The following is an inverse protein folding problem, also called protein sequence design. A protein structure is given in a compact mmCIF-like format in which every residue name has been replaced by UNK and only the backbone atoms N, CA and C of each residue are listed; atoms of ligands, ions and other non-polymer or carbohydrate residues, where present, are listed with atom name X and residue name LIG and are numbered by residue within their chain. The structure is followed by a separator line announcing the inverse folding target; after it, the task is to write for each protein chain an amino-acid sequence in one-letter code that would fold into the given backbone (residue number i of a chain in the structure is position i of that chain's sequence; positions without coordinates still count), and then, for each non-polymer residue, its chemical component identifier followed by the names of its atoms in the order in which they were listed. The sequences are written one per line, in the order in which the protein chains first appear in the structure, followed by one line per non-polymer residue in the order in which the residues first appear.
data_IF_094116299019
#
_entry.id   IF_094116299019
#
_cell.length_a   1.000
_cell.length_b   1.000
_cell.length_c   1.000
_cell.angle_alpha   90.00
_cell.angle_beta   90.00
_cell.angle_gamma   90.00
#
_symmetry.space_group_name_H-M   'P 1'
#
loop_
_entity.id
_entity.type
_entity.pdbx_description
1 polymer ?
#
# COMPACT_ATOMS: atom_id res chain seq x y z
N UNK A 1 35.75 -18.69 -45.42
CA UNK A 1 35.41 -19.71 -45.11
C UNK A 1 33.71 -19.80 -44.52
N UNK A 2 32.96 -20.14 -44.68
CA UNK A 2 31.00 -20.25 -44.43
C UNK A 2 30.88 -20.91 -42.80
N UNK A 3 31.44 -22.20 -42.69
CA UNK A 3 31.03 -22.85 -41.64
C UNK A 3 31.73 -21.73 -40.39
N UNK A 4 32.95 -21.38 -40.62
CA UNK A 4 33.74 -20.77 -39.25
C UNK A 4 32.72 -19.16 -39.16
N UNK A 5 32.64 -18.61 -40.61
CA UNK A 5 31.73 -17.60 -40.41
C UNK A 5 30.43 -18.15 -39.99
N UNK A 6 29.58 -18.37 -39.68
CA UNK A 6 28.47 -19.11 -39.26
C UNK A 6 28.50 -18.96 -37.67
N UNK A 7 29.52 -20.02 -37.37
CA UNK A 7 29.31 -20.37 -35.90
C UNK A 7 30.36 -19.89 -35.12
N UNK A 8 31.65 -19.02 -35.62
CA UNK A 8 32.36 -17.89 -34.68
C UNK A 8 32.01 -16.61 -34.90
N UNK A 9 31.77 -16.10 -36.41
CA UNK A 9 31.68 -14.88 -36.90
C UNK A 9 30.52 -13.67 -36.60
N UNK A 10 29.65 -14.81 -36.91
CA UNK A 10 28.19 -13.95 -37.22
C UNK A 10 27.26 -13.38 -36.08
N UNK A 11 27.28 -11.95 -36.04
CA UNK A 11 26.25 -11.67 -35.09
C UNK A 11 25.16 -12.48 -34.81
N UNK A 12 24.53 -12.65 -35.68
CA UNK A 12 23.17 -13.24 -35.81
C UNK A 12 23.10 -14.81 -35.59
N UNK A 13 24.03 -15.20 -35.37
CA UNK A 13 24.31 -16.39 -34.98
C UNK A 13 23.45 -16.74 -33.34
N UNK A 14 22.85 -17.48 -33.16
CA UNK A 14 21.83 -17.97 -31.98
C UNK A 14 23.01 -18.71 -30.53
N UNK A 15 23.30 -17.85 -29.41
CA UNK A 15 23.20 -18.88 -28.10
C UNK A 15 22.25 -18.61 -27.45
N UNK A 16 22.45 -19.84 -26.60
CA UNK A 16 21.54 -20.45 -25.27
C UNK A 16 22.18 -19.49 -24.19
N UNK A 17 21.49 -19.04 -23.62
CA UNK A 17 21.83 -18.81 -22.19
C UNK A 17 21.86 -19.28 -21.21
N UNK A 18 22.77 -19.02 -20.25
CA UNK A 18 23.28 -20.09 -19.48
C UNK A 18 22.55 -20.73 -18.54
N UNK A 19 21.88 -19.17 -17.98
CA UNK A 19 20.89 -19.32 -16.75
C UNK A 19 20.07 -19.44 -17.22
N UNK A 20 18.85 -18.80 -18.42
CA UNK A 20 17.31 -18.85 -18.55
C UNK A 20 17.55 -20.39 -19.45
N UNK A 21 18.12 -20.44 -20.16
CA UNK A 21 18.10 -21.56 -21.19
C UNK A 21 17.68 -21.02 -22.45
N UNK A 22 17.13 -20.11 -23.25
CA UNK A 22 16.82 -19.21 -23.65
C UNK A 22 17.81 -19.07 -24.92
N UNK A 23 17.47 -19.02 -26.50
CA UNK A 23 17.92 -18.65 -27.47
C UNK A 23 18.09 -16.83 -27.71
N UNK A 24 19.17 -16.60 -27.57
CA UNK A 24 19.61 -15.11 -27.90
C UNK A 24 20.53 -15.07 -29.29
N UNK A 25 20.49 -13.86 -29.98
CA UNK A 25 21.40 -13.51 -31.12
C UNK A 25 22.51 -13.34 -29.84
N UNK A 26 23.74 -13.35 -30.79
CA UNK A 26 24.86 -13.14 -29.61
C UNK A 26 25.53 -11.45 -29.51
N UNK A 27 24.86 -10.82 -30.55
CA UNK A 27 24.91 -9.37 -30.10
C UNK A 27 24.02 -8.63 -29.20
N UNK A 28 23.24 -9.81 -29.00
CA UNK A 28 22.16 -8.93 -28.10
C UNK A 28 22.77 -9.70 -26.74
N UNK A 29 22.96 -10.63 -26.35
CA UNK A 29 23.26 -11.59 -25.34
C UNK A 29 23.62 -10.84 -24.06
N UNK A 30 24.13 -9.74 -24.09
CA UNK A 30 25.17 -8.75 -23.13
C UNK A 30 23.83 -7.79 -22.79
N UNK A 31 22.89 -7.80 -23.51
CA UNK A 31 21.46 -6.60 -23.09
C UNK A 31 20.63 -7.78 -22.65
N UNK A 32 20.74 -8.85 -23.21
CA UNK A 32 20.12 -10.01 -22.45
C UNK A 32 20.02 -10.36 -20.74
N UNK A 33 21.43 -10.11 -20.54
CA UNK A 33 21.68 -10.34 -18.87
C UNK A 33 21.16 -9.60 -18.39
N UNK A 34 21.13 -7.92 -18.65
CA UNK A 34 20.51 -7.08 -18.17
C UNK A 34 19.20 -7.20 -17.65
N UNK A 35 17.97 -7.95 -18.32
CA UNK A 35 16.90 -8.11 -18.27
C UNK A 35 16.63 -9.78 -17.65
N UNK A 36 17.68 -10.59 -17.88
CA UNK A 36 17.31 -12.08 -17.57
C UNK A 36 17.02 -12.36 -16.25
N UNK A 37 15.71 -13.38 -16.03
CA UNK A 37 15.51 -13.15 -14.30
C UNK A 37 16.03 -14.21 -14.02
N UNK A 38 16.62 -15.38 -14.66
CA UNK A 38 17.60 -16.33 -14.04
C UNK A 38 18.54 -15.42 -13.51
N UNK A 39 19.46 -14.42 -13.73
CA UNK A 39 20.48 -14.04 -14.00
C UNK A 39 21.01 -13.77 -12.52
N UNK A 40 21.84 -14.25 -11.83
CA UNK A 40 22.41 -13.69 -10.54
C UNK A 40 23.14 -12.80 -10.15
N UNK A 41 22.24 -12.26 -9.39
CA UNK A 41 22.64 -10.80 -8.66
C UNK A 41 22.99 -11.02 -7.41
N UNK A 42 23.61 -10.32 -6.55
CA UNK A 42 24.12 -9.93 -5.28
C UNK A 42 23.12 -9.03 -5.10
N UNK A 43 22.60 -8.95 -3.40
CA UNK A 43 21.89 -8.10 -2.63
C UNK A 43 22.91 -6.71 -2.23
N UNK A 44 22.61 -5.44 -2.63
CA UNK A 44 23.18 -4.79 -2.14
C UNK A 44 23.49 -4.17 -0.76
N UNK A 45 22.46 -5.07 -0.17
CA UNK A 45 22.04 -4.62 1.31
C UNK A 45 22.87 -5.56 2.09
N UNK A 46 22.49 -6.92 2.13
CA UNK A 46 22.96 -7.75 2.88
C UNK A 46 23.87 -8.86 2.38
N UNK A 47 24.34 -8.07 0.64
CA UNK A 47 25.92 -9.17 0.60
C UNK A 47 25.34 -10.33 -0.12
N UNK A 48 24.25 -10.82 0.38
CA UNK A 48 24.05 -12.27 -0.40
C UNK A 48 23.88 -12.62 -1.65
N UNK A 49 25.17 -13.41 -1.93
CA UNK A 49 24.63 -13.49 -3.95
C UNK A 49 24.34 -14.86 -4.23
N UNK A 50 24.50 -14.87 -5.45
CA UNK A 50 23.24 -15.89 -6.79
C UNK A 50 22.16 -16.05 -6.00
N UNK A 51 21.32 -14.76 -6.10
CA UNK A 51 19.85 -14.39 -6.07
C UNK A 51 19.40 -14.20 -7.39
N UNK A 52 18.52 -15.12 -7.85
CA UNK A 52 17.92 -14.94 -9.53
C UNK A 52 17.37 -13.06 -9.42
N UNK A 53 17.38 -12.37 -10.29
CA UNK A 53 16.50 -11.43 -10.83
C UNK A 53 15.76 -11.46 -10.21
N UNK A 54 14.50 -12.45 -11.27
CA UNK A 54 13.08 -12.60 -10.96
C UNK A 54 12.69 -12.82 -9.41
N UNK A 55 13.61 -13.21 -8.62
CA UNK A 55 13.36 -13.62 -7.30
C UNK A 55 13.82 -12.16 -6.46
N UNK A 56 14.16 -11.05 -6.88
CA UNK A 56 15.17 -10.27 -5.73
C UNK A 56 14.12 -9.50 -5.22
N UNK A 57 12.93 -9.17 -5.50
CA UNK A 57 11.68 -8.53 -4.82
C UNK A 57 11.46 -9.22 -3.48
N UNK A 58 10.97 -10.77 -4.00
CA UNK A 58 10.42 -11.39 -2.80
C UNK A 58 12.31 -11.63 -1.07
N UNK A 59 13.12 -11.53 -2.15
CA UNK A 59 14.44 -11.70 -1.38
C UNK A 59 14.23 -10.49 -0.50
N UNK A 60 13.94 -9.22 -0.87
CA UNK A 60 13.83 -7.38 -0.77
C UNK A 60 12.93 -7.73 0.33
N UNK A 61 11.64 -8.18 0.18
CA UNK A 61 10.61 -8.28 1.27
C UNK A 61 11.09 -9.35 2.79
N UNK A 62 12.15 -10.19 2.66
CA UNK A 62 12.53 -10.77 3.78
C UNK A 62 14.01 -10.45 4.32
N UNK A 63 14.38 -10.06 3.30
CA UNK A 63 15.99 -9.45 3.69
C UNK A 63 15.87 -8.65 4.78
N UNK A 64 16.58 -8.35 6.04
CA UNK A 64 16.64 -7.64 7.09
C UNK A 64 17.26 -6.39 7.05
N UNK A 65 18.28 -6.20 6.06
CA UNK A 65 18.95 -5.02 5.70
C UNK A 65 18.51 -4.50 4.80
N UNK A 66 17.64 -4.56 4.01
CA UNK A 66 16.56 -4.05 2.72
C UNK A 66 15.71 -2.89 3.57
N UNK A 67 15.96 -1.54 3.20
CA UNK A 67 15.60 -0.87 3.78
C UNK A 67 13.89 -0.57 3.60
N UNK A 68 12.67 -0.56 4.95
CA UNK A 68 11.32 -0.83 4.67
C UNK A 68 10.77 0.39 5.39
N UNK A 69 9.63 0.37 4.65
CA UNK A 69 8.71 1.73 5.36
C UNK A 69 8.43 1.56 6.20
N UNK A 70 8.16 2.67 7.51
CA UNK A 70 7.48 2.25 8.42
C UNK A 70 5.99 1.31 8.32
N UNK A 71 5.40 0.47 9.33
CA UNK A 71 4.59 0.33 9.36
C UNK A 71 3.12 1.10 10.04
N UNK A 72 3.84 2.61 10.26
CA UNK A 72 2.84 3.34 10.57
C UNK A 72 2.69 4.55 9.56
N UNK A 73 3.19 4.14 7.95
CA UNK A 73 3.15 4.61 6.92
C UNK A 73 1.45 5.45 6.55
N UNK A 74 0.80 4.85 7.19
CA UNK A 74 -0.86 5.19 6.46
C UNK A 74 -1.42 6.46 7.20
N UNK A 75 -0.60 6.57 9.22
CA UNK A 75 -0.85 7.52 9.32
C UNK A 75 0.15 9.05 9.38
N UNK A 76 1.23 8.55 8.39
CA UNK A 76 2.08 9.56 7.98
C UNK A 76 3.46 9.74 8.26
N UNK A 77 3.76 8.65 9.18
CA UNK A 77 5.31 8.35 9.11
C UNK A 77 5.91 8.08 8.20
N UNK A 78 6.99 8.48 7.70
CA UNK A 78 7.93 8.96 6.38
C UNK A 78 9.66 8.09 6.97
N UNK A 79 9.38 7.70 8.16
CA UNK A 79 10.74 6.74 8.49
C UNK A 79 10.97 5.47 7.55
N UNK A 80 11.72 5.51 6.83
CA UNK A 80 12.32 4.15 6.12
C UNK A 80 13.81 3.27 6.86
N UNK A 81 13.95 1.95 7.24
CA UNK A 81 15.18 1.81 7.69
C UNK A 81 14.80 0.33 7.09
N UNK A 82 16.59 -0.55 8.20
CA UNK A 82 16.73 -1.89 7.76
C UNK A 82 15.58 -2.52 9.33
N UNK A 83 15.77 -3.56 9.38
CA UNK A 83 14.92 -3.94 10.13
C UNK A 83 15.70 -4.15 12.18
N UNK A 84 16.66 -3.50 12.23
CA UNK A 84 17.25 -3.75 13.22
C UNK A 84 17.06 -1.75 13.90
N UNK A 85 17.30 -0.62 12.85
CA UNK A 85 17.11 0.64 12.97
C UNK A 85 15.20 0.57 13.56
N UNK A 86 14.73 -0.15 12.32
CA UNK A 86 12.85 -0.03 12.62
C UNK A 86 12.27 -0.40 13.89
N UNK A 87 12.85 -1.97 14.42
CA UNK A 87 13.34 -2.66 15.96
C UNK A 87 13.10 -1.51 16.72
N UNK A 88 13.67 -0.37 16.93
CA UNK A 88 14.28 0.79 17.69
C UNK A 88 13.43 2.13 17.64
N UNK A 89 12.92 2.03 16.12
CA UNK A 89 11.87 2.99 16.12
C UNK A 89 10.44 2.72 16.28
N UNK A 90 9.85 1.58 16.07
CA UNK A 90 8.67 1.05 16.66
C UNK A 90 7.75 1.16 17.71
N UNK A 91 8.59 2.52 18.27
CA UNK A 91 8.10 2.28 20.09
C UNK A 91 6.43 3.38 19.90
N UNK A 92 5.24 3.19 21.02
CA UNK A 92 4.38 4.16 21.16
C UNK A 92 5.04 5.69 21.11
N UNK A 93 6.50 6.02 21.94
CA UNK A 93 6.76 7.48 21.87
C UNK A 93 6.46 7.97 20.35
N UNK A 94 7.58 7.40 19.31
CA UNK A 94 7.81 7.65 17.90
C UNK A 94 6.31 8.12 17.50
N UNK A 95 5.10 7.65 17.83
CA UNK A 95 3.89 7.62 17.09
C UNK A 95 3.08 8.24 17.59
N UNK A 96 3.07 8.56 19.08
CA UNK A 96 2.24 8.83 20.37
C UNK A 96 1.32 10.02 19.60
N UNK A 97 2.27 10.84 18.57
CA UNK A 97 1.34 12.32 18.56
C UNK A 97 0.08 12.46 17.15
N UNK A 98 0.74 11.28 16.66
CA UNK A 98 0.02 10.66 15.30
C UNK A 98 -1.28 9.84 16.45
N UNK A 99 -1.19 9.12 17.13
CA UNK A 99 -2.23 8.40 18.00
C UNK A 99 -3.10 9.34 18.09
N UNK A 100 -2.69 9.62 19.12
CA UNK A 100 -3.29 11.71 19.64
C UNK A 100 -4.06 11.90 18.83
N UNK A 101 -3.42 12.79 18.19
CA UNK A 101 -4.02 13.19 17.03
C UNK A 101 -5.29 12.37 16.26
N UNK A 102 -5.37 11.19 16.19
CA UNK A 102 -6.30 9.91 15.69
C UNK A 102 -7.43 9.88 16.26
N UNK A 103 -7.04 9.78 18.24
CA UNK A 103 -7.87 9.85 19.30
C UNK A 103 -9.09 11.20 19.04
N UNK A 104 -7.80 12.55 19.20
CA UNK A 104 -9.17 13.58 19.29
C UNK A 104 -9.66 13.69 18.02
N UNK A 105 -9.47 13.33 16.91
CA UNK A 105 -10.32 13.24 15.63
C UNK A 105 -11.53 12.34 15.67
N UNK A 106 -11.16 11.30 16.57
CA UNK A 106 -12.67 10.28 16.60
C UNK A 106 -13.58 10.53 17.57
N UNK A 107 -13.13 11.02 18.92
CA UNK A 107 -13.79 11.62 20.33
C UNK A 107 -14.82 13.00 19.41
N UNK A 108 -14.25 13.70 17.94
CA UNK A 108 -15.07 14.52 17.67
C UNK A 108 -16.05 13.78 16.98
N UNK A 109 -15.70 12.81 15.93
CA UNK A 109 -16.79 12.74 15.27
C UNK A 109 -17.41 12.03 16.21
N UNK A 110 -17.31 11.43 17.36
CA UNK A 110 -18.54 10.46 18.50
C UNK A 110 -19.07 11.80 18.77
N UNK A 111 -18.67 12.91 19.60
CA UNK A 111 -19.66 13.79 19.46
C UNK A 111 -20.46 14.65 18.34
N UNK A 112 -19.68 14.40 17.13
CA UNK A 112 -21.22 15.16 16.00
C UNK A 112 -22.02 13.76 15.32
N UNK A 113 -21.77 12.61 15.49
CA UNK A 113 -22.58 11.53 15.37
C UNK A 113 -23.77 11.52 16.42
N UNK A 114 -23.55 12.04 17.99
CA UNK A 114 -24.24 12.00 19.25
C UNK A 114 -25.39 13.27 19.04
N UNK A 115 -24.27 14.67 19.02
CA UNK A 115 -25.51 15.74 18.52
C UNK A 115 -26.67 15.43 17.53
N UNK A 116 -26.09 14.80 16.37
CA UNK A 116 -26.75 14.39 15.16
C UNK A 116 -28.43 13.44 15.26
N UNK A 117 -27.40 12.81 16.30
CA UNK A 117 -28.78 11.55 17.31
C UNK A 117 -30.05 12.49 17.85
N UNK A 118 -29.34 13.09 18.63
CA UNK A 118 -30.26 14.11 19.47
C UNK A 118 -30.98 15.46 18.79
N UNK A 119 -30.55 15.92 17.92
CA UNK A 119 -31.21 16.93 16.81
C UNK A 119 -32.96 16.44 15.95
N UNK A 120 -31.69 15.10 15.61
CA UNK A 120 -33.05 14.18 14.62
C UNK A 120 -34.40 13.13 15.40
N UNK A 121 -34.17 12.99 17.08
CA UNK A 121 -34.58 12.78 17.85
C UNK A 121 -36.00 14.10 18.28
N UNK A 122 -35.20 15.25 18.41
CA UNK A 122 -35.92 16.85 18.62
C UNK A 122 -36.59 16.91 17.57
N UNK A 123 -36.10 16.93 16.75
CA UNK A 123 -37.28 17.42 15.06
C UNK A 123 -37.93 16.37 14.99
N UNK A 124 -38.12 15.27 15.61
CA UNK A 124 -39.36 14.10 15.12
C UNK A 124 -40.05 14.30 16.34
N UNK A 125 -39.78 14.59 17.46
CA UNK A 125 -40.95 15.10 18.16
C UNK A 125 -41.47 16.67 17.82
N UNK A 126 -40.81 17.40 17.69
CA UNK A 126 -41.55 18.60 16.80
C UNK A 126 -42.41 18.46 15.73
N UNK A 127 -42.15 17.31 15.00
CA UNK A 127 -42.95 16.94 14.19
C UNK A 127 -44.17 16.41 14.39
N UNK A 128 -44.36 15.47 15.53
CA UNK A 128 -45.29 15.06 16.13
C UNK A 128 -46.07 16.17 16.78
N UNK A 129 -45.27 16.74 17.61
CA UNK A 129 -46.21 18.02 18.37
C UNK A 129 -46.96 19.04 17.33
N UNK A 130 -46.35 19.67 16.26
CA UNK A 130 -47.23 19.88 15.49
C UNK A 130 -48.23 19.37 14.87
N UNK A 131 -48.02 18.39 14.40
CA UNK A 131 -49.08 16.89 13.47
C UNK A 131 -50.47 17.41 14.63
N UNK A 132 -50.04 16.81 15.93
CA UNK A 132 -51.53 16.77 17.02
C UNK A 132 -51.78 17.98 17.15
N UNK A 133 -51.34 19.12 17.15
CA UNK A 133 -52.16 20.74 17.43
C UNK A 133 -52.93 21.02 15.88
N UNK A 134 -52.25 20.77 14.94
CA UNK A 134 -53.10 20.46 13.31
C UNK A 134 -54.31 19.28 13.74
N UNK A 135 -54.19 17.90 14.41
CA UNK A 135 -55.58 17.55 14.61
C UNK A 135 -56.58 18.30 15.61
N UNK A 136 -55.83 18.79 16.66
CA UNK A 136 -57.17 19.40 17.14
C UNK A 136 -57.70 20.09 16.75
N UNK A 137 -57.42 22.01 15.80
CA UNK A 137 -57.33 22.31 15.43
C UNK A 137 -58.71 21.80 14.62
N UNK A 138 -58.41 20.91 13.79
CA UNK A 138 -59.39 20.48 12.67
C UNK A 138 -60.24 19.85 13.37
N UNK A 139 -60.06 19.38 14.52
CA UNK A 139 -61.38 18.60 15.54
C UNK A 139 -62.33 19.74 16.15
N UNK A 140 -61.57 20.95 16.71
CA UNK A 140 -62.23 21.88 16.65
C UNK A 140 -63.04 22.67 15.83
N UNK A 141 -62.56 23.05 14.69
CA UNK A 141 -62.98 23.28 13.39
C UNK A 141 -64.57 22.61 13.09
N UNK A 142 -64.37 21.13 13.37
CA UNK A 142 -65.33 20.60 13.02
C UNK A 142 -66.86 20.44 13.97
N UNK A 143 -66.00 20.06 15.22
CA UNK A 143 -67.37 20.64 16.56
C UNK A 143 -68.29 22.30 16.00
N UNK A 144 -67.91 23.39 15.34
CA UNK A 144 -68.30 24.34 15.63
C UNK A 144 -69.50 24.87 14.30
N UNK A 145 -69.40 23.62 12.97
CA UNK A 145 -70.48 23.10 12.28
C UNK A 145 -71.62 22.23 12.29
#
# INVERSE_FOLDING_TARGET
DLPRHMTEECPNRTHECRFCRGNYFAAEMKAHYNECAEYPLKCQFCGQDNIRRGIMEQHGAGCRKTPKICKMAALGCTFTAADDEMERHLTLDMHALAINDMKVRLDAMEAELRQLREDMAHDREERLREERRRERERHDAQCQN
#
